data_IF_814648047516
#
_entry.id   IF_814648047516
#
_cell.length_a   1.000
_cell.length_b   1.000
_cell.length_c   1.000
_cell.angle_alpha   90.00
_cell.angle_beta   90.00
_cell.angle_gamma   90.00
#
_symmetry.space_group_name_H-M   'P 1'
#
loop_
_entity.id
_entity.type
_entity.pdbx_description
1 polymer ?
#
# COMPACT_ATOMS: atom_id res chain seq x y z
N UNK A 1 2.37 6.43 15.69
CA UNK A 1 2.98 5.32 14.95
C UNK A 1 2.20 5.39 13.30
N UNK A 2 2.72 5.35 12.11
CA UNK A 2 1.21 5.58 11.59
C UNK A 2 1.89 4.39 10.35
N UNK A 3 0.91 3.80 10.20
CA UNK A 3 0.44 2.72 9.29
C UNK A 3 0.42 3.03 7.52
N UNK A 4 0.19 4.72 7.55
CA UNK A 4 0.42 5.64 5.98
C UNK A 4 1.26 6.72 6.11
N UNK A 5 2.15 6.70 4.86
CA UNK A 5 2.56 7.93 4.48
C UNK A 5 1.88 8.45 4.01
N UNK A 6 1.34 9.80 4.12
CA UNK A 6 0.60 10.94 3.11
C UNK A 6 1.78 11.52 1.90
N UNK A 7 1.44 11.34 0.95
CA UNK A 7 2.27 12.10 -0.37
C UNK A 7 1.22 13.27 -0.88
N UNK A 8 1.99 14.52 -0.97
CA UNK A 8 1.32 15.81 -1.14
C UNK A 8 2.24 16.60 -2.46
N UNK A 9 1.59 17.12 -3.25
CA UNK A 9 2.04 17.87 -4.36
C UNK A 9 0.97 19.22 -4.15
N UNK A 10 1.57 20.55 -4.66
CA UNK A 10 1.12 21.38 -4.75
C UNK A 10 0.18 21.47 -3.44
N UNK A 11 -0.28 21.32 -2.62
CA UNK A 11 -1.32 21.27 -1.56
C UNK A 11 -1.87 20.04 -1.64
N UNK A 12 -1.92 19.44 -1.99
CA UNK A 12 -2.84 18.52 -2.17
C UNK A 12 -2.61 17.20 -2.40
N UNK A 13 -3.65 16.46 -1.39
CA UNK A 13 -3.12 14.92 -1.18
C UNK A 13 -3.21 14.08 -2.47
N UNK A 14 -1.99 13.58 -2.85
CA UNK A 14 -1.87 12.63 -4.20
C UNK A 14 -2.12 11.19 -3.52
N UNK A 15 -2.28 11.26 -2.94
CA UNK A 15 -2.15 9.44 -2.58
C UNK A 15 -1.51 9.11 -1.04
N UNK A 16 -1.44 7.52 -0.67
CA UNK A 16 -0.79 7.42 0.42
C UNK A 16 0.17 6.30 0.12
N UNK A 17 1.21 6.04 1.00
CA UNK A 17 2.29 5.25 1.14
C UNK A 17 1.93 4.49 2.28
N UNK A 18 2.09 2.70 1.35
CA UNK A 18 2.07 1.40 2.15
C UNK A 18 3.29 0.82 2.08
N UNK A 19 3.72 0.15 2.98
CA UNK A 19 4.71 -0.56 3.39
C UNK A 19 4.27 -1.84 3.04
N UNK A 20 5.03 -2.82 2.16
CA UNK A 20 4.77 -3.94 2.01
C UNK A 20 5.72 -5.00 2.84
N UNK A 21 4.68 -5.81 4.15
CA UNK A 21 5.71 -6.50 5.29
C UNK A 21 6.10 -7.22 4.87
N UNK A 22 5.99 -7.62 3.38
CA UNK A 22 6.74 -9.27 2.60
C UNK A 22 8.35 -8.72 2.55
N UNK A 23 8.50 -7.46 1.33
CA UNK A 23 9.09 -7.08 0.48
C UNK A 23 10.05 -6.03 1.67
N UNK A 24 9.00 -5.05 2.39
CA UNK A 24 10.13 -3.56 2.99
C UNK A 24 9.40 -2.62 1.53
N UNK A 25 8.73 -2.92 0.41
CA UNK A 25 8.98 -1.66 -0.74
C UNK A 25 7.50 -0.72 0.02
N UNK A 26 7.22 0.42 -0.41
CA UNK A 26 6.93 1.40 -0.40
C UNK A 26 5.81 1.53 -1.46
N UNK A 27 4.71 1.50 -1.29
CA UNK A 27 3.78 1.40 -2.39
C UNK A 27 2.56 2.28 -2.39
N UNK A 28 2.50 3.37 -3.69
CA UNK A 28 1.54 4.32 -3.59
C UNK A 28 0.37 4.22 -3.88
N UNK A 29 -0.30 4.09 -2.79
CA UNK A 29 -2.26 3.84 -3.56
C UNK A 29 -2.81 5.33 -3.85
N UNK A 30 -2.38 5.71 -5.53
CA UNK A 30 -3.59 7.40 -5.56
C UNK A 30 -4.43 7.26 -5.38
N UNK A 31 -5.15 7.98 -4.42
CA UNK A 31 -6.57 8.85 -4.77
C UNK A 31 -6.76 9.65 -4.90
N UNK A 32 -6.03 10.59 -5.97
CA UNK A 32 -6.30 12.20 -6.36
C UNK A 32 -6.00 11.30 -8.17
N UNK A 33 -7.93 11.76 -9.00
CA UNK A 33 -7.37 11.72 -9.83
C UNK A 33 -6.92 12.23 -11.01
N UNK A 34 -6.45 13.68 -10.46
CA UNK A 34 -5.85 14.73 -10.92
C UNK A 34 -3.82 14.21 -10.75
N UNK A 35 -3.77 12.89 -10.11
CA UNK A 35 -2.00 12.45 -10.41
C UNK A 35 -1.98 11.40 -11.02
N UNK A 36 -2.95 10.76 -11.61
CA UNK A 36 -3.12 9.23 -11.92
C UNK A 36 -4.35 8.60 -12.33
N UNK A 37 -4.35 8.05 -13.52
CA UNK A 37 -6.13 7.49 -14.11
C UNK A 37 -6.84 6.47 -13.34
N UNK A 38 -5.60 5.84 -12.42
CA UNK A 38 -6.05 4.71 -11.47
C UNK A 38 -6.02 5.22 -10.61
N UNK A 39 -7.12 5.28 -9.48
CA UNK A 39 -7.01 5.49 -7.81
C UNK A 39 -8.00 4.30 -7.33
N UNK A 40 -7.27 4.72 -6.50
CA UNK A 40 -7.99 3.48 -5.19
C UNK A 40 -9.16 4.66 -3.99
N UNK A 41 -9.98 3.80 -4.15
CA UNK A 41 -11.01 4.79 -2.36
C UNK A 41 -10.30 4.44 -1.69
N UNK A 42 -10.54 5.19 -0.42
CA UNK A 42 -9.75 5.02 0.97
C UNK A 42 -11.03 5.44 2.01
N UNK A 43 -10.69 4.56 2.82
CA UNK A 43 -11.92 4.75 3.99
C UNK A 43 -11.75 6.19 5.11
N UNK A 44 -10.82 6.63 5.37
CA UNK A 44 -10.05 8.22 5.43
C UNK A 44 -9.61 7.65 7.38
N UNK A 45 -9.75 6.12 7.52
CA UNK A 45 -9.53 6.01 8.82
C UNK A 45 -7.56 5.60 8.61
N UNK A 46 -6.97 6.18 9.38
CA UNK A 46 -5.45 6.75 9.43
C UNK A 46 -5.24 5.20 10.37
N UNK A 47 -5.44 4.57 11.22
CA UNK A 47 -5.35 3.65 11.90
C UNK A 47 -5.50 2.20 11.91
N UNK A 48 -6.96 2.38 11.09
CA UNK A 48 -7.14 0.88 10.32
C UNK A 48 -7.72 1.16 8.81
N UNK A 49 -6.70 1.62 8.04
CA UNK A 49 -7.02 2.17 6.27
C UNK A 49 -7.80 0.84 5.53
N UNK A 50 -8.33 1.07 5.37
CA UNK A 50 -8.96 0.68 4.08
C UNK A 50 -9.02 0.91 2.63
N UNK A 51 -8.37 0.24 1.87
CA UNK A 51 -8.15 0.77 0.12
C UNK A 51 -9.01 0.09 -0.43
N UNK A 52 -9.40 0.25 -1.82
CA UNK A 52 -10.32 -0.84 -2.64
C UNK A 52 -10.18 -0.17 -4.15
N UNK A 53 -9.71 -0.88 -5.27
CA UNK A 53 -9.64 -2.06 -5.01
C UNK A 53 -8.33 -2.52 -4.85
N UNK A 54 -7.79 -3.91 -4.52
CA UNK A 54 -6.47 -4.87 -4.51
C UNK A 54 -5.42 -3.96 -5.23
N UNK A 55 -4.22 -4.41 -4.49
CA UNK A 55 -2.90 -3.30 -4.98
C UNK A 55 -2.59 -4.74 -6.50
N UNK A 56 -2.09 -4.77 -7.12
CA UNK A 56 -1.59 -5.02 -8.15
C UNK A 56 -0.38 -4.77 -8.80
N UNK A 57 0.79 -4.85 -8.36
CA UNK A 57 2.43 -4.70 -9.05
C UNK A 57 3.46 -5.85 -9.28
N UNK A 58 3.15 -5.54 -10.24
CA UNK A 58 4.70 -6.02 -11.17
C UNK A 58 3.93 -7.70 -11.90
N UNK A 59 2.95 -7.63 -12.24
CA UNK A 59 1.78 -8.69 -12.94
C UNK A 59 2.60 -9.57 -13.66
N UNK A 60 3.43 -8.99 -14.45
CA UNK A 60 4.43 -9.98 -14.95
C UNK A 60 5.90 -10.52 -14.68
N UNK A 61 6.21 -10.29 -13.50
CA UNK A 61 7.36 -10.51 -12.88
C UNK A 61 6.62 -11.24 -11.37
N UNK A 62 6.58 -12.71 -11.57
CA UNK A 62 5.90 -13.65 -10.44
C UNK A 62 6.97 -13.31 -9.40
N UNK A 63 8.54 -12.86 -9.38
CA UNK A 63 9.20 -12.78 -8.52
C UNK A 63 9.37 -11.43 -7.12
N UNK A 64 8.78 -10.17 -8.46
CA UNK A 64 8.35 -8.92 -7.75
C UNK A 64 7.35 -8.97 -7.57
N UNK A 65 6.00 -9.90 -7.77
CA UNK A 65 4.72 -9.60 -7.67
C UNK A 65 4.79 -9.34 -6.11
N UNK A 66 3.31 -8.12 -5.95
CA UNK A 66 2.41 -7.80 -5.50
C UNK A 66 1.05 -7.58 -5.16
N UNK A 67 0.71 -8.63 -5.00
CA UNK A 67 -0.58 -8.06 -4.70
C UNK A 67 -1.95 -8.49 -3.52
N UNK A 68 -2.27 -7.84 -3.39
CA UNK A 68 -2.97 -7.58 -1.85
C UNK A 68 -4.16 -6.67 -1.54
N UNK A 69 -5.12 -6.90 -0.71
CA UNK A 69 -5.56 -5.88 -0.34
C UNK A 69 -5.37 -5.40 0.98
N UNK A 70 -6.01 -3.97 0.99
CA UNK A 70 -5.84 -3.44 2.56
C UNK A 70 -7.21 -3.13 2.80
N UNK A 71 -7.12 -3.99 4.28
CA UNK A 71 -8.18 -3.96 4.80
C UNK A 71 -8.40 -3.98 6.62
N UNK A 72 -8.73 -2.46 6.81
CA UNK A 72 -8.96 -2.43 8.03
C UNK A 72 -7.65 -2.69 9.38
N UNK A 73 -6.59 -2.03 8.31
CA UNK A 73 -5.34 -2.00 9.14
C UNK A 73 -4.35 -3.50 8.68
N UNK A 74 -5.11 -4.21 7.94
CA UNK A 74 -4.19 -5.32 7.68
C UNK A 74 -3.90 -5.61 6.41
N UNK A 75 -2.90 -5.70 5.81
CA UNK A 75 -2.41 -6.68 4.31
C UNK A 75 -2.86 -8.25 4.12
N UNK A 76 -3.51 -8.41 3.26
CA UNK A 76 -3.97 -9.97 2.89
C UNK A 76 -3.85 -9.76 1.53
N UNK A 77 -2.42 -10.74 1.60
CA UNK A 77 -1.90 -11.39 0.45
C UNK A 77 -2.20 -12.03 -0.24
N UNK A 78 -2.58 -12.03 -1.63
CA UNK A 78 -3.23 -13.08 -2.47
C UNK A 78 -2.03 -14.34 -2.56
N UNK A 79 -2.81 -15.42 -3.28
CA UNK A 79 -1.57 -16.80 -3.25
C UNK A 79 -0.48 -16.90 -4.39
N UNK A 80 -1.08 -15.46 -5.47
CA UNK A 80 -0.29 -15.60 -6.70
C UNK A 80 1.23 -14.47 -6.48
N UNK A 81 1.34 -14.47 -4.77
CA UNK A 81 2.51 -13.69 -5.04
C UNK A 81 3.61 -15.07 -4.52
N UNK A 82 5.29 -14.32 -4.98
CA UNK A 82 6.13 -15.62 -4.71
C UNK A 82 6.82 -15.20 -3.34
N UNK A 83 6.61 -14.83 -2.12
CA UNK A 83 6.97 -15.13 -1.03
C UNK A 83 5.96 -15.26 0.05
N UNK A 84 6.94 -15.66 0.71
CA UNK A 84 6.48 -16.54 2.37
C UNK A 84 5.37 -15.99 2.73
N UNK A 85 4.73 -15.06 2.67
CA UNK A 85 3.30 -15.02 3.11
C UNK A 85 1.96 -14.44 2.04
N UNK A 86 2.46 -15.28 0.96
CA UNK A 86 1.34 -15.31 -0.12
C UNK A 86 0.14 -16.00 0.94
N UNK A 87 -0.89 -15.18 0.46
CA UNK A 87 -1.95 -16.22 1.11
C UNK A 87 -2.62 -15.81 2.56
N UNK A 88 -1.47 -15.28 3.01
CA UNK A 88 -1.56 -14.73 4.78
C UNK A 88 -2.18 -13.29 4.51
N UNK A 89 -3.04 -12.96 5.93
CA UNK A 89 -3.09 -11.93 5.93
C UNK A 89 -2.73 -11.45 7.51
N UNK A 90 -1.74 -10.39 7.63
CA UNK A 90 -0.50 -9.73 8.42
C UNK A 90 -1.08 -8.41 8.75
N UNK A 91 -0.90 -7.83 9.97
CA UNK A 91 -0.97 -6.55 10.68
C UNK A 91 0.35 -5.94 10.01
N UNK A 92 -0.45 -4.58 9.31
CA UNK A 92 0.06 -3.29 8.45
C UNK A 92 1.17 -2.93 9.07
N UNK A 93 2.90 -2.78 8.93
CA UNK A 93 3.74 -2.21 9.56
C UNK A 93 3.70 -0.44 9.78
N UNK A 94 4.81 0.10 10.01
CA UNK A 94 4.72 1.28 10.19
C UNK A 94 5.57 1.98 9.16
N UNK A 95 5.31 3.28 8.37
CA UNK A 95 6.16 3.88 7.57
C UNK A 95 7.21 4.84 7.92
N UNK A 96 6.54 5.44 9.18
CA UNK A 96 7.55 6.45 9.50
C UNK A 96 8.65 5.87 10.26
N UNK A 97 9.66 6.40 9.90
CA UNK A 97 11.21 6.33 10.61
C UNK A 97 11.74 5.64 9.34
N UNK A 98 11.10 5.81 8.27
CA UNK A 98 11.85 4.81 7.42
C UNK A 98 12.92 6.21 6.36
N UNK A 99 11.93 6.90 6.36
CA UNK A 99 12.15 8.22 5.51
C UNK A 99 13.59 8.69 5.89
N UNK A 100 13.92 8.79 6.65
CA UNK A 100 15.13 9.29 6.08
C UNK A 100 15.67 9.77 5.18
N UNK A 101 15.39 10.08 5.09
CA UNK A 101 15.97 10.16 4.57
C UNK A 101 16.14 10.54 3.53
N UNK A 102 15.74 10.77 3.56
CA UNK A 102 16.39 10.62 2.59
C UNK A 102 17.14 11.70 2.08
#
# INVERSE_FOLDING_TARGET
MNKLGIVERDGKTVGYLVRSPATGALLLFYTNPEFSPCVWTFNGDMERPTFSPSMLLHPDNIHRREHFFVRAGKIEYLQDCDHPMAGMTVDMVDVDGEEVDP
#
